data_IF_817292620202
#
_entry.id   IF_817292620202
#
_cell.length_a   1.000
_cell.length_b   1.000
_cell.length_c   1.000
_cell.angle_alpha   90.00
_cell.angle_beta   90.00
_cell.angle_gamma   90.00
#
_symmetry.space_group_name_H-M   'P 1'
#
loop_
_entity.id
_entity.type
_entity.pdbx_description
1 polymer ?
#
# COMPACT_ATOMS: atom_id res chain seq x y z
N UNK A 1 -7.15 -23.04 -3.80
CA UNK A 1 -5.72 -22.97 -3.48
C UNK A 1 -5.03 -21.83 -3.84
N UNK A 2 -5.42 -21.73 -4.91
CA UNK A 2 -4.33 -20.62 -5.57
C UNK A 2 -4.06 -18.49 -5.09
N UNK A 3 -4.96 -18.71 -4.49
CA UNK A 3 -5.20 -17.18 -3.94
C UNK A 3 -3.76 -16.80 -2.50
N UNK A 4 -3.47 -18.13 -1.60
CA UNK A 4 -2.79 -17.94 -0.61
C UNK A 4 -1.07 -17.93 -1.43
N UNK A 5 -1.08 -19.06 -1.91
CA UNK A 5 0.08 -18.80 -2.63
C UNK A 5 1.03 -17.77 -3.39
N UNK A 6 0.02 -17.28 -3.64
CA UNK A 6 -0.14 -15.47 -4.62
C UNK A 6 0.60 -14.70 -3.56
N UNK A 7 -0.29 -14.72 -2.55
CA UNK A 7 -0.08 -13.59 -1.33
C UNK A 7 1.80 -14.32 -0.69
N UNK A 8 1.83 -15.25 -0.93
CA UNK A 8 3.33 -15.79 -0.40
C UNK A 8 4.44 -16.03 -1.37
N UNK A 9 3.87 -15.83 -2.31
CA UNK A 9 4.97 -16.02 -3.36
C UNK A 9 6.05 -14.96 -3.22
N UNK A 10 7.47 -15.07 -4.12
CA UNK A 10 8.75 -14.18 -4.06
C UNK A 10 8.36 -13.36 -5.33
N UNK A 11 8.59 -11.93 -5.42
CA UNK A 11 9.00 -11.49 -6.87
C UNK A 11 9.42 -12.29 -7.92
N UNK A 12 9.35 -12.56 -9.08
CA UNK A 12 10.74 -12.36 -10.29
C UNK A 12 11.64 -11.98 -9.91
N UNK A 13 13.12 -12.44 -10.63
CA UNK A 13 14.36 -11.63 -9.73
C UNK A 13 14.76 -10.73 -10.45
N UNK A 14 14.01 -10.11 -11.53
CA UNK A 14 13.80 -8.83 -12.19
C UNK A 14 13.11 -7.56 -11.46
N UNK A 15 12.14 -7.90 -10.45
CA UNK A 15 11.64 -7.07 -9.75
C UNK A 15 12.46 -7.68 -8.39
N UNK A 16 12.91 -8.45 -8.23
CA UNK A 16 13.43 -8.15 -5.89
C UNK A 16 14.08 -6.54 -5.83
N UNK A 17 14.78 -6.05 -6.66
CA UNK A 17 15.54 -4.54 -6.12
C UNK A 17 14.02 -3.79 -5.36
N UNK A 18 12.59 -4.08 -6.00
CA UNK A 18 11.40 -3.70 -5.56
C UNK A 18 10.98 -3.99 -4.58
N UNK A 19 11.33 -5.20 -3.76
CA UNK A 19 10.27 -6.12 -2.99
C UNK A 19 10.19 -4.86 -1.71
N UNK A 20 11.33 -4.19 -1.16
CA UNK A 20 10.82 -3.09 0.03
C UNK A 20 9.51 -2.31 -0.78
N UNK A 21 9.22 -1.97 -1.60
CA UNK A 21 8.53 -1.04 -1.89
C UNK A 21 6.72 -1.87 -1.58
N UNK A 22 6.83 -3.34 -2.60
CA UNK A 22 5.91 -3.99 -2.49
C UNK A 22 5.14 -4.32 -1.08
N UNK A 23 6.29 -4.61 -0.16
CA UNK A 23 6.12 -5.05 1.41
C UNK A 23 5.08 -3.29 2.01
N UNK A 24 5.13 -1.81 1.63
CA UNK A 24 4.69 -0.92 1.94
C UNK A 24 3.36 -0.63 0.84
N UNK A 25 3.37 -1.66 0.17
CA UNK A 25 1.57 -1.01 -0.85
C UNK A 25 -0.07 -1.61 -0.17
N UNK A 26 0.09 -2.64 0.45
CA UNK A 26 -0.75 -3.23 1.37
C UNK A 26 -1.43 -1.73 2.32
N UNK A 27 -0.46 -0.73 2.70
CA UNK A 27 -0.78 0.11 3.68
C UNK A 27 -1.84 1.27 2.94
N UNK A 28 -1.15 1.79 1.21
CA UNK A 28 -1.73 2.86 0.76
C UNK A 28 -3.42 2.84 1.11
N UNK A 29 -4.32 2.26 1.27
CA UNK A 29 -5.61 2.39 1.41
C UNK A 29 -5.91 3.24 2.72
N UNK A 30 -4.88 2.85 3.75
CA UNK A 30 -4.98 3.48 4.90
C UNK A 30 -4.81 4.92 4.93
N UNK A 31 -3.47 5.24 3.75
CA UNK A 31 -3.23 6.92 3.96
C UNK A 31 -4.18 7.33 2.88
N UNK A 32 -5.10 7.00 2.31
CA UNK A 32 -5.79 7.20 1.46
C UNK A 32 -7.61 8.41 2.99
N UNK A 33 -7.41 7.21 3.79
CA UNK A 33 -8.35 7.36 5.03
C UNK A 33 -7.62 8.70 5.54
N UNK A 34 -6.38 8.54 6.02
CA UNK A 34 -5.67 9.27 6.52
C UNK A 34 -5.79 10.78 6.03
N UNK A 35 -5.58 10.90 4.47
CA UNK A 35 -5.23 11.95 3.10
C UNK A 35 -6.38 12.79 3.69
N UNK A 36 -8.15 12.04 3.77
CA UNK A 36 -9.45 12.88 3.65
C UNK A 36 -8.74 13.82 4.96
N UNK A 37 -8.49 12.80 6.21
CA UNK A 37 -8.48 14.12 7.74
C UNK A 37 -7.37 14.96 7.04
N UNK A 38 -6.17 14.94 6.27
CA UNK A 38 -5.28 16.35 6.37
C UNK A 38 -6.09 17.24 5.36
N UNK A 39 -6.88 16.40 4.24
CA UNK A 39 -7.67 17.29 3.66
C UNK A 39 -8.24 18.08 4.30
N UNK A 40 -9.50 17.36 5.39
CA UNK A 40 -10.44 18.69 6.17
C UNK A 40 -9.50 19.30 7.23
N UNK A 41 -8.50 18.90 7.57
CA UNK A 41 -7.58 19.94 8.46
C UNK A 41 -6.84 21.11 7.59
N UNK A 42 -6.96 20.98 6.16
CA UNK A 42 -6.59 22.38 5.35
C UNK A 42 -7.13 22.90 5.36
N UNK A 43 -8.66 22.70 5.07
CA UNK A 43 -9.72 23.92 4.88
C UNK A 43 -10.30 24.15 6.47
N UNK A 44 -9.71 24.11 7.01
CA UNK A 44 -10.01 24.10 8.42
C UNK A 44 -11.23 23.22 8.89
N UNK A 45 -11.68 22.44 8.33
CA UNK A 45 -13.33 21.64 8.76
C UNK A 45 -14.41 22.42 8.21
N UNK A 46 -14.15 23.50 7.10
CA UNK A 46 -15.24 24.03 6.43
C UNK A 46 -15.90 23.10 5.46
#
# INVERSE_FOLDING_TARGET
MTTLALVLAKLPEAYAPFAPIVDVLPVIPVFFILLAFVWQAAVSFR
#
